data_IF_015907075258
#
_entry.id   IF_015907075258
#
_cell.length_a   1.000
_cell.length_b   1.000
_cell.length_c   1.000
_cell.angle_alpha   90.00
_cell.angle_beta   90.00
_cell.angle_gamma   90.00
#
_symmetry.space_group_name_H-M   'P 1'
#
loop_
_entity.id
_entity.type
_entity.pdbx_description
1 polymer ?
#
# COMPACT_ATOMS: atom_id res chain seq x y z
N UNK A 1 7.01 8.70 -16.84
CA UNK A 1 5.48 8.78 -16.79
C UNK A 1 5.14 8.44 -15.20
N UNK A 2 3.59 9.19 -14.99
CA UNK A 2 3.30 9.02 -13.70
C UNK A 2 2.97 7.53 -13.47
N UNK A 3 2.75 7.69 -11.91
CA UNK A 3 1.84 6.37 -11.79
C UNK A 3 0.24 6.14 -12.32
N UNK A 4 -0.49 7.61 -12.43
CA UNK A 4 -1.81 7.31 -13.33
C UNK A 4 -1.55 7.22 -14.19
N UNK A 5 -0.65 7.54 -15.06
CA UNK A 5 -0.55 7.69 -16.61
C UNK A 5 0.00 6.02 -16.86
N UNK A 6 0.66 5.51 -16.07
CA UNK A 6 0.59 4.05 -16.35
C UNK A 6 -0.40 2.81 -16.02
N UNK A 7 -1.58 3.51 -15.06
CA UNK A 7 -3.02 3.09 -14.68
C UNK A 7 -3.47 3.17 -15.90
N UNK A 8 -3.42 4.11 -16.51
CA UNK A 8 -4.44 4.53 -17.91
C UNK A 8 -4.35 4.11 -18.59
N UNK A 9 -2.92 3.82 -18.83
CA UNK A 9 -2.40 2.68 -19.73
C UNK A 9 -2.49 1.53 -19.79
N UNK A 10 -2.42 1.47 -18.44
CA UNK A 10 -2.69 -0.81 -18.60
C UNK A 10 -3.97 -0.82 -18.59
N UNK A 11 -5.13 0.05 -18.54
CA UNK A 11 -6.31 0.05 -18.43
C UNK A 11 -6.88 -0.82 -17.01
N UNK A 12 -6.14 -0.59 -16.16
CA UNK A 12 -6.02 -1.75 -14.65
C UNK A 12 -6.91 -0.72 -13.67
N UNK A 13 -7.75 1.02 -13.94
CA UNK A 13 -8.13 1.78 -12.81
C UNK A 13 -9.20 1.34 -12.38
N UNK A 14 -10.30 0.21 -13.08
CA UNK A 14 -11.51 -0.14 -12.31
C UNK A 14 -11.56 -1.29 -11.13
N UNK A 15 -10.21 -2.14 -11.13
CA UNK A 15 -9.86 -2.79 -10.19
C UNK A 15 -9.15 -2.80 -9.31
N UNK A 16 -8.97 -0.80 -9.13
CA UNK A 16 -8.79 -0.41 -7.83
C UNK A 16 -9.47 0.67 -7.01
N UNK A 17 -10.18 0.86 -5.89
CA UNK A 17 -10.82 1.46 -4.85
C UNK A 17 -10.15 2.91 -5.20
N UNK A 18 -8.55 2.90 -4.41
CA UNK A 18 -8.14 3.47 -3.96
C UNK A 18 -6.55 3.92 -4.92
N UNK A 19 -5.97 5.07 -4.25
CA UNK A 19 -4.98 5.27 -5.26
C UNK A 19 -3.87 5.98 -4.44
N UNK A 20 -3.25 5.59 -3.62
CA UNK A 20 -2.60 6.57 -2.22
C UNK A 20 -1.12 6.77 -3.34
N UNK A 21 -1.01 7.85 -3.59
CA UNK A 21 0.37 8.74 -4.25
C UNK A 21 0.67 9.49 -3.72
N UNK A 22 2.39 9.23 -3.98
CA UNK A 22 3.98 9.75 -2.99
C UNK A 22 3.27 11.62 -2.59
N UNK A 23 2.59 12.46 -3.58
CA UNK A 23 2.21 13.01 -3.19
C UNK A 23 1.43 13.74 -2.08
N UNK A 24 0.78 12.83 -1.46
CA UNK A 24 -0.09 12.49 -0.44
C UNK A 24 0.46 11.75 0.82
N UNK A 25 1.69 11.34 0.66
CA UNK A 25 2.02 11.03 2.00
C UNK A 25 3.43 11.95 1.77
N UNK A 26 3.92 12.12 2.83
CA UNK A 26 5.30 12.94 3.56
C UNK A 26 6.17 12.43 3.82
N UNK A 27 6.30 11.40 4.28
CA UNK A 27 7.23 9.85 4.31
C UNK A 27 7.45 9.30 3.64
N UNK A 28 8.76 8.62 3.23
CA UNK A 28 9.18 7.48 1.91
C UNK A 28 9.29 6.30 2.88
N UNK A 29 8.46 5.13 2.47
CA UNK A 29 9.02 3.34 2.96
C UNK A 29 10.10 3.78 3.24
N UNK A 30 10.40 2.58 4.10
CA UNK A 30 9.59 2.10 5.27
C UNK A 30 8.82 2.48 6.16
N UNK A 31 8.45 3.86 6.30
CA UNK A 31 7.58 4.61 7.22
C UNK A 31 6.08 3.93 6.56
N UNK A 32 5.04 3.69 7.70
CA UNK A 32 3.92 2.74 7.48
C UNK A 32 2.92 3.70 6.84
N UNK A 33 3.40 5.50 6.96
CA UNK A 33 2.35 5.87 6.46
C UNK A 33 1.40 6.03 4.88
N UNK A 34 2.34 5.17 4.26
CA UNK A 34 1.62 5.07 2.86
C UNK A 34 0.80 4.08 3.31
N UNK A 35 0.91 2.66 3.95
CA UNK A 35 0.19 1.79 3.86
C UNK A 35 -1.31 2.59 4.83
N UNK A 36 -0.94 3.24 6.13
CA UNK A 36 -2.02 4.22 6.63
C UNK A 36 -2.99 5.00 6.22
N UNK A 37 -2.07 5.54 4.78
CA UNK A 37 -2.99 6.53 4.04
C UNK A 37 -3.98 5.67 3.49
N UNK A 38 -3.36 4.76 2.85
CA UNK A 38 -4.62 3.75 1.34
C UNK A 38 -5.37 3.29 2.99
N UNK A 39 -5.16 3.01 3.74
CA UNK A 39 -6.09 2.06 4.98
C UNK A 39 -7.47 3.04 4.70
N UNK A 40 -6.94 4.54 5.43
CA UNK A 40 -7.61 5.79 5.71
C UNK A 40 -8.75 5.96 4.35
N UNK A 41 -8.26 6.10 3.08
CA UNK A 41 -8.91 6.16 2.02
C UNK A 41 -9.98 5.40 1.51
N UNK A 42 -9.82 4.09 1.92
CA UNK A 42 -10.80 3.02 1.65
C UNK A 42 -11.59 3.48 2.95
N UNK A 43 -11.45 4.16 3.87
CA UNK A 43 -12.34 4.01 4.83
C UNK A 43 -12.32 3.02 5.95
N UNK A 44 -11.15 2.07 6.20
CA UNK A 44 -10.49 0.96 6.99
C UNK A 44 -9.88 1.47 8.01
N UNK A 45 -9.84 0.99 9.54
CA UNK A 45 -8.75 1.57 10.73
C UNK A 45 -8.25 0.54 10.36
N UNK A 46 -6.79 0.51 9.99
CA UNK A 46 -5.84 0.07 9.95
C UNK A 46 -5.06 0.26 11.69
N UNK A 47 -3.84 -0.62 11.96
CA UNK A 47 -3.44 0.13 13.20
C UNK A 47 -2.67 1.06 13.14
N UNK A 48 -3.45 2.26 13.91
CA UNK A 48 -3.03 2.99 14.78
C UNK A 48 -2.55 2.34 15.87
N UNK A 49 -1.61 2.70 16.31
CA UNK A 49 -0.37 1.42 16.95
C UNK A 49 -1.54 1.30 18.27
N UNK A 50 -1.60 0.04 18.83
CA UNK A 50 -2.94 -0.32 19.90
C UNK A 50 -4.29 -0.54 19.69
N UNK A 51 -5.02 -0.62 17.98
CA UNK A 51 -6.15 -0.64 18.14
C UNK A 51 -6.17 -1.86 17.46
N UNK A 52 -7.28 -3.23 17.25
CA UNK A 52 -7.76 -4.15 17.07
C UNK A 52 -8.24 -3.58 15.62
N UNK A 53 -7.40 -4.18 14.27
CA UNK A 53 -7.80 -4.23 12.64
C UNK A 53 -9.28 -5.09 12.48
N UNK A 54 -9.75 -4.11 11.81
CA UNK A 54 -11.36 -4.61 11.24
C UNK A 54 -11.15 -5.14 9.89
N UNK A 55 -10.08 -4.94 9.26
CA UNK A 55 -9.97 -6.06 7.81
C UNK A 55 -8.52 -6.86 8.15
N UNK A 56 -8.96 -7.83 6.74
CA UNK A 56 -7.67 -8.86 6.60
C UNK A 56 -7.46 -8.44 5.20
N UNK A 57 -5.90 -7.56 5.61
CA UNK A 57 -4.95 -7.25 4.65
C UNK A 57 -3.90 -8.04 3.41
N UNK A 58 -3.84 -8.41 3.11
CA UNK A 58 -2.77 -8.38 2.36
C UNK A 58 -1.75 -7.44 1.29
N UNK A 59 -0.52 -7.36 2.10
CA UNK A 59 0.31 -6.15 1.67
C UNK A 59 1.24 -6.31 0.17
N UNK A 60 1.43 -6.66 -0.92
CA UNK A 60 1.98 -6.62 -2.00
C UNK A 60 3.11 -6.10 -2.86
N UNK A 61 4.19 -6.65 -2.54
CA UNK A 61 5.28 -5.47 -2.89
C UNK A 61 6.47 -5.79 -3.95
N UNK A 62 7.11 -6.06 -3.94
CA UNK A 62 8.60 -6.45 -4.76
C UNK A 62 10.01 -6.14 -4.31
N UNK A 63 10.25 -4.96 -3.12
CA UNK A 63 11.41 -4.20 -3.10
C UNK A 63 11.44 -4.72 -1.22
N UNK A 64 12.59 -4.70 -0.90
CA UNK A 64 12.88 -5.00 0.90
C UNK A 64 12.28 -3.65 1.75
N UNK A 65 12.34 -2.58 1.08
CA UNK A 65 11.26 -1.25 2.06
C UNK A 65 10.02 -1.83 1.73
N UNK A 66 9.48 -2.49 0.80
CA UNK A 66 7.95 -3.45 1.43
C UNK A 66 7.91 -4.09 2.85
N UNK A 67 8.80 -5.06 2.19
CA UNK A 67 8.63 -6.20 3.33
C UNK A 67 8.93 -5.52 4.73
N UNK A 68 9.50 -4.31 4.94
CA UNK A 68 9.97 -3.73 5.88
C UNK A 68 8.72 -2.73 6.69
N UNK A 69 8.33 -2.13 5.41
CA UNK A 69 6.70 -1.61 5.96
C UNK A 69 5.34 -2.55 6.27
N UNK A 70 5.63 -3.47 5.33
CA UNK A 70 4.64 -4.58 6.28
C UNK A 70 4.64 -5.14 7.37
N UNK A 71 6.06 -5.20 7.60
CA UNK A 71 6.25 -5.80 9.28
C UNK A 71 5.91 -4.42 9.96
N UNK A 72 6.07 -3.50 9.96
CA UNK A 72 6.10 -2.61 10.58
C UNK A 72 4.94 -2.02 11.04
N UNK A 73 3.66 -2.55 9.88
CA UNK A 73 2.41 -2.69 10.01
C UNK A 73 1.58 -4.01 10.59
N UNK A 74 2.49 -4.71 11.13
CA UNK A 74 1.82 -6.42 11.30
C UNK A 74 1.14 -7.22 10.37
N UNK A 75 1.47 -6.67 8.77
CA UNK A 75 0.77 -6.98 8.10
C UNK A 75 1.25 -8.56 7.11
N UNK A 76 0.14 -9.31 6.83
CA UNK A 76 0.30 -10.62 5.92
C UNK A 76 0.94 -9.85 4.70
N UNK A 77 2.57 -10.34 4.10
CA UNK A 77 3.20 -9.98 2.96
C UNK A 77 3.40 -10.61 2.05
N UNK A 78 3.37 -10.44 0.85
CA UNK A 78 3.60 -11.13 -0.50
C UNK A 78 4.23 -10.70 -1.24
N UNK A 79 5.59 -11.16 -1.37
CA UNK A 79 6.91 -10.52 -2.30
C UNK A 79 5.95 -11.10 -3.73
N UNK A 80 5.97 -10.19 -5.10
CA UNK A 80 6.03 -10.69 -6.17
C UNK A 80 7.01 -10.65 -6.81
N UNK A 81 7.57 -11.54 -7.53
CA UNK A 81 9.19 -11.41 -8.04
C UNK A 81 8.27 -11.44 -9.49
N UNK A 82 7.81 -10.50 -10.35
CA UNK A 82 7.88 -10.78 -12.33
C UNK A 82 9.68 -11.30 -12.91
N UNK A 83 9.43 -12.40 -13.34
CA UNK A 83 10.52 -12.66 -14.36
C UNK A 83 10.92 -11.84 -15.13
N UNK A 84 11.68 -10.91 -15.65
CA UNK A 84 12.25 -10.25 -16.78
C UNK A 84 12.68 -11.21 -17.78
#
# INVERSE_FOLDING_TARGET
MSTKEMVDHLQIKEYFDVFATPDRVPTAKPHPDHINTALEMMGLHGEKWGENREARVLYVGDAEVDVQSAELCEFQFFICFVRQ
#
